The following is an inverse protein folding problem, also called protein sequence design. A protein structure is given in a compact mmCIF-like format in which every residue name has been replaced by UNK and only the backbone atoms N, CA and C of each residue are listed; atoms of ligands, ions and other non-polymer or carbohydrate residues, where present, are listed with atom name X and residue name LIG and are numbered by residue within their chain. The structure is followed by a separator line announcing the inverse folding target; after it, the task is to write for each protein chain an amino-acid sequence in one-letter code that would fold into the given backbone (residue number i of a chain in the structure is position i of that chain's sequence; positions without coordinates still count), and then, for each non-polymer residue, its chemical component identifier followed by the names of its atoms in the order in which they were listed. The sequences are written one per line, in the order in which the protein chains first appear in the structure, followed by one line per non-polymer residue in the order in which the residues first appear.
data_IF_293700385966
#
_entry.id   IF_293700385966
#
_cell.length_a   1.000
_cell.length_b   1.000
_cell.length_c   1.000
_cell.angle_alpha   90.00
_cell.angle_beta   90.00
_cell.angle_gamma   90.00
#
_symmetry.space_group_name_H-M   'P 1'
#
loop_
_entity.id
_entity.type
_entity.pdbx_description
1 polymer ?
#
# COMPACT_ATOMS: atom_id res chain seq x y z
N UNK A 1 -9.05 33.06 -22.23
CA UNK A 1 -8.37 32.06 -21.02
C UNK A 1 -7.89 30.87 -21.69
N UNK A 2 -6.82 30.73 -21.60
CA UNK A 2 -6.23 29.30 -22.03
C UNK A 2 -5.53 28.73 -20.59
N UNK A 3 -6.66 27.63 -20.31
CA UNK A 3 -6.36 26.66 -18.90
C UNK A 3 -5.18 26.10 -19.87
N UNK A 4 -4.10 25.93 -19.21
CA UNK A 4 -3.05 25.08 -19.46
C UNK A 4 -2.92 23.82 -20.22
N UNK A 5 -2.74 23.24 -21.14
CA UNK A 5 -2.82 21.62 -20.89
C UNK A 5 -2.15 20.83 -19.23
N UNK A 6 -2.35 20.28 -19.21
CA UNK A 6 -2.07 19.31 -18.06
C UNK A 6 -1.04 18.68 -18.86
N UNK A 7 0.48 18.88 -18.81
CA UNK A 7 1.25 17.42 -19.22
C UNK A 7 1.08 16.26 -18.69
N UNK A 8 1.37 15.24 -19.64
CA UNK A 8 0.50 14.38 -19.86
C UNK A 8 1.80 13.45 -18.83
N UNK A 9 2.70 13.94 -19.04
CA UNK A 9 4.21 13.65 -18.57
C UNK A 9 4.09 14.11 -16.70
N UNK A 10 3.21 14.64 -16.28
CA UNK A 10 3.09 14.90 -14.92
C UNK A 10 2.20 14.53 -14.33
N UNK A 11 0.75 13.72 -14.81
CA UNK A 11 -0.51 12.98 -14.35
C UNK A 11 0.17 11.67 -13.56
N UNK A 12 1.69 11.58 -13.48
CA UNK A 12 2.14 10.14 -13.05
C UNK A 12 2.58 10.16 -11.62
N UNK A 13 1.86 12.02 -10.94
CA UNK A 13 2.36 12.19 -9.74
C UNK A 13 1.45 12.40 -8.49
N UNK A 14 0.59 12.17 -8.63
CA UNK A 14 -1.05 12.34 -8.14
C UNK A 14 -1.29 10.50 -8.24
N UNK A 15 -0.91 9.64 -7.19
CA UNK A 15 -1.13 8.39 -6.46
C UNK A 15 -3.18 8.29 -7.14
N UNK A 16 -3.18 7.75 -7.44
CA UNK A 16 -4.95 7.03 -7.83
C UNK A 16 -5.28 7.07 -6.54
N UNK A 17 -6.56 7.40 -6.37
CA UNK A 17 -7.57 7.74 -4.97
C UNK A 17 -7.14 5.97 -4.64
N UNK A 18 -7.24 4.91 -5.32
CA UNK A 18 -6.55 3.99 -5.25
C UNK A 18 -5.43 3.44 -4.25
N UNK A 19 -4.32 4.58 -4.81
CA UNK A 19 -3.64 4.44 -3.89
C UNK A 19 -3.01 4.89 -2.95
N UNK A 20 -3.94 6.00 -2.57
CA UNK A 20 -3.79 6.17 -1.19
C UNK A 20 -4.69 5.51 0.03
N UNK A 21 -5.76 4.96 -0.26
CA UNK A 21 -6.52 3.69 0.43
C UNK A 21 -5.40 2.65 0.38
N UNK A 22 -4.14 2.27 -0.09
CA UNK A 22 -3.75 1.28 0.17
C UNK A 22 -2.41 1.83 0.55
N UNK A 23 -1.96 2.93 0.36
CA UNK A 23 -1.13 3.80 1.51
C UNK A 23 -1.59 3.94 3.36
N UNK A 24 -2.70 4.08 3.51
CA UNK A 24 -3.67 3.60 4.76
C UNK A 24 -3.79 2.15 5.08
N UNK A 25 -4.01 1.50 4.54
CA UNK A 25 -4.29 0.44 4.76
C UNK A 25 -2.92 -0.35 5.13
N UNK A 26 -1.72 -0.08 3.98
CA UNK A 26 -0.38 -0.31 4.75
C UNK A 26 0.26 -0.12 5.63
N UNK A 27 -0.16 1.00 6.32
CA UNK A 27 -0.17 1.70 7.89
C UNK A 27 -0.57 0.39 8.82
N UNK A 28 -1.87 0.59 8.78
CA UNK A 28 -2.09 -0.79 9.44
C UNK A 28 -1.54 -1.76 9.55
N UNK A 29 -1.42 -2.75 8.37
CA UNK A 29 -0.46 -3.64 8.66
C UNK A 29 0.70 -3.70 9.34
N UNK A 30 1.60 -2.35 9.04
CA UNK A 30 2.59 -2.44 10.07
C UNK A 30 2.52 -2.21 11.75
N UNK A 31 1.40 -1.80 11.97
CA UNK A 31 0.82 -1.88 13.27
C UNK A 31 0.25 -3.33 13.66
N UNK A 32 -0.13 -4.52 13.14
CA UNK A 32 -0.72 -5.52 12.80
C UNK A 32 0.04 -6.18 13.56
N UNK A 33 0.25 -6.88 14.72
CA UNK A 33 0.75 -7.99 15.60
C UNK A 33 0.72 -8.96 14.92
N UNK A 34 2.30 -9.40 14.34
CA UNK A 34 2.75 -10.42 13.71
C UNK A 34 3.29 -11.93 14.46
N UNK A 35 3.23 -12.96 14.26
CA UNK A 35 3.73 -14.29 15.15
C UNK A 35 5.28 -14.54 14.80
N UNK A 36 5.52 -15.61 15.27
CA UNK A 36 6.86 -15.89 14.71
C UNK A 36 6.92 -16.89 13.39
N UNK A 37 6.04 -17.06 12.68
CA UNK A 37 5.92 -17.41 11.46
C UNK A 37 5.71 -16.09 10.15
N UNK A 38 5.55 -14.80 10.78
CA UNK A 38 5.56 -13.71 9.94
C UNK A 38 4.04 -14.05 9.45
N UNK A 39 3.16 -14.44 9.93
CA UNK A 39 1.75 -14.49 9.88
C UNK A 39 1.14 -13.43 11.02
N UNK A 40 0.02 -13.00 10.55
CA UNK A 40 -0.94 -11.84 11.31
C UNK A 40 -1.23 -12.47 12.31
N UNK A 41 -1.23 -12.08 13.25
CA UNK A 41 -1.72 -12.52 15.01
C UNK A 41 -3.33 -12.43 15.20
N UNK A 42 -3.98 -11.37 14.09
CA UNK A 42 -4.60 -10.47 13.87
C UNK A 42 -5.73 -10.87 12.61
N UNK A 43 -7.04 -10.84 12.55
CA UNK A 43 -7.38 -10.40 11.01
C UNK A 43 -7.49 -9.45 10.71
N UNK A 44 -6.80 -9.08 9.49
CA UNK A 44 -6.57 -7.90 9.02
C UNK A 44 -7.20 -8.15 7.42
N UNK A 45 -8.35 -6.87 7.69
CA UNK A 45 -9.71 -6.62 6.82
C UNK A 45 -10.31 -7.58 6.09
N UNK A 46 -9.81 -8.65 5.06
CA UNK A 46 -10.52 -9.72 4.08
C UNK A 46 -9.52 -11.36 4.61
N UNK A 47 -8.28 -10.63 5.23
CA UNK A 47 -6.92 -11.58 5.51
C UNK A 47 -7.46 -12.23 6.97
N UNK A 48 -8.08 -13.79 7.14
CA UNK A 48 -7.81 -14.19 8.30
C UNK A 48 -6.62 -14.31 9.32
N UNK A 49 -6.69 -14.32 10.60
CA UNK A 49 -5.52 -14.38 11.44
C UNK A 49 -5.10 -15.78 10.83
N UNK A 50 -3.11 -15.81 10.52
CA UNK A 50 -2.50 -16.76 10.19
C UNK A 50 -2.27 -16.76 8.43
N UNK A 51 -2.60 -15.38 8.02
CA UNK A 51 -2.29 -15.01 7.02
C UNK A 51 -1.21 -14.74 6.83
N UNK A 52 0.27 -15.13 6.16
CA UNK A 52 1.26 -14.98 5.74
C UNK A 52 1.69 -13.14 5.53
N UNK A 53 2.69 -12.90 5.48
CA UNK A 53 3.01 -11.18 5.72
C UNK A 53 2.95 -10.41 4.15
N UNK A 54 4.02 -11.88 3.64
CA UNK A 54 4.31 -11.81 2.61
C UNK A 54 3.14 -12.14 1.27
N UNK A 55 2.26 -12.69 1.64
CA UNK A 55 0.97 -12.97 0.67
C UNK A 55 0.20 -11.85 0.63
N UNK A 56 0.07 -10.98 1.89
CA UNK A 56 -0.70 -9.70 1.65
C UNK A 56 0.20 -8.68 1.10
N UNK A 57 1.78 -8.67 0.98
CA UNK A 57 2.50 -7.55 0.09
C UNK A 57 2.34 -8.02 -0.97
N UNK A 58 2.43 -9.15 -1.70
CA UNK A 58 2.25 -9.32 -2.73
C UNK A 58 0.82 -8.99 -3.55
N UNK A 59 -0.05 -8.50 -2.23
CA UNK A 59 -1.82 -8.38 -3.02
C UNK A 59 -1.36 -6.52 -3.03
N UNK A 60 -0.82 -6.06 -2.26
CA UNK A 60 -0.17 -4.74 -2.45
C UNK A 60 0.33 -4.21 -3.79
N UNK A 61 1.53 -5.33 -3.64
CA UNK A 61 2.55 -5.22 -4.84
C UNK A 61 1.63 -5.35 -6.47
N UNK A 62 0.68 -5.90 -6.39
CA UNK A 62 -0.18 -6.12 -7.63
C UNK A 62 -1.19 -4.65 -7.96
N UNK A 63 -1.41 -4.20 -6.82
CA UNK A 63 -2.83 -3.18 -6.51
C UNK A 63 -2.48 -2.02 -6.67
N UNK A 64 -1.30 -1.53 -6.27
CA UNK A 64 -0.22 -0.40 -6.70
C UNK A 64 0.37 -0.17 -7.57
N UNK A 65 0.28 1.22 -7.66
CA UNK A 65 0.43 1.07 -9.23
C UNK A 65 2.29 1.92 -9.38
N UNK A 66 2.67 1.26 -7.79
CA UNK A 66 4.55 1.88 -7.75
C UNK A 66 4.75 0.86 -7.33
N UNK A 67 3.89 -0.54 -6.84
CA UNK A 67 4.57 -1.55 -5.86
C UNK A 67 4.56 -1.72 -4.31
N UNK A 68 4.60 -2.12 -3.95
CA UNK A 68 5.01 -2.59 -2.21
C UNK A 68 6.83 -1.89 -2.11
N UNK A 69 7.34 -2.03 -3.33
CA UNK A 69 8.74 -1.21 -2.49
C UNK A 69 8.29 -0.10 -2.56
N UNK A 70 7.62 0.78 -3.04
CA UNK A 70 7.32 2.08 -2.65
C UNK A 70 6.80 2.60 -1.53
N UNK A 71 6.02 1.79 -1.32
CA UNK A 71 5.22 1.82 0.05
C UNK A 71 5.94 1.49 1.04
N UNK A 72 7.41 0.37 1.11
CA UNK A 72 8.19 0.24 2.09
C UNK A 72 9.16 1.47 2.16
N UNK A 73 9.28 2.54 1.39
CA UNK A 73 10.14 3.47 0.96
C UNK A 73 9.96 4.58 1.77
N UNK A 74 8.37 5.22 1.28
CA UNK A 74 7.26 6.00 1.81
C UNK A 74 6.55 6.11 3.03
N UNK A 75 6.45 4.61 3.32
CA UNK A 75 6.07 4.48 4.74
C UNK A 75 6.71 4.98 6.00
N UNK A 76 7.59 5.76 6.10
CA UNK A 76 8.71 6.41 6.86
C UNK A 76 8.31 8.03 7.15
N UNK A 77 7.45 8.52 7.55
CA UNK A 77 7.30 9.84 7.96
C UNK A 77 6.81 9.94 9.46
N UNK A 78 7.00 9.58 10.94
CA UNK A 78 7.07 9.92 11.65
C UNK A 78 8.28 11.51 12.26
#
# INVERSE_FOLDING_TARGET
MSIPALNPSEQSTVGQPGDILLEEMWAWLGDTPINVNDEIDEPFLDWPKGTHREDIWHFFDEHHSKGVAWLMQHNNTV
#
